data_IF_764100296611
#
_entry.id   IF_764100296611
#
_cell.length_a   1.000
_cell.length_b   1.000
_cell.length_c   1.000
_cell.angle_alpha   90.00
_cell.angle_beta   90.00
_cell.angle_gamma   90.00
#
_symmetry.space_group_name_H-M   'P 1'
#
loop_
_entity.id
_entity.type
_entity.pdbx_description
1 polymer ?
#
# COMPACT_ATOMS: atom_id res chain seq x y z
N UNK A 1 -3.98 -8.67 -32.41
CA UNK A 1 -3.79 -8.92 -31.04
C UNK A 1 -2.28 -10.20 -30.65
N UNK A 2 -1.54 -9.62 -30.74
CA UNK A 2 -0.24 -10.04 -29.90
C UNK A 2 -0.80 -11.02 -28.71
N UNK A 3 -0.49 -12.27 -28.99
CA UNK A 3 -0.39 -12.97 -27.34
C UNK A 3 0.53 -12.59 -26.69
N UNK A 4 -0.42 -13.16 -25.18
CA UNK A 4 0.27 -12.37 -24.23
C UNK A 4 1.70 -13.27 -23.70
N UNK A 5 1.93 -14.77 -24.82
CA UNK A 5 3.40 -15.06 -24.77
C UNK A 5 4.56 -14.14 -25.20
N UNK A 6 4.40 -13.44 -26.32
CA UNK A 6 5.25 -12.75 -27.03
C UNK A 6 6.21 -11.48 -25.95
N UNK A 7 5.15 -11.34 -24.70
CA UNK A 7 5.74 -10.11 -23.69
C UNK A 7 6.59 -11.12 -22.99
N UNK A 8 7.09 -11.83 -22.82
CA UNK A 8 7.75 -12.62 -22.34
C UNK A 8 9.54 -12.88 -22.01
N UNK A 9 9.93 -12.76 -23.58
CA UNK A 9 11.00 -12.98 -23.88
C UNK A 9 12.02 -12.03 -24.70
N UNK A 10 12.41 -11.21 -23.78
CA UNK A 10 13.30 -10.16 -24.12
C UNK A 10 13.61 -9.47 -22.61
N UNK A 11 14.44 -10.68 -21.47
CA UNK A 11 15.31 -10.20 -20.72
C UNK A 11 16.90 -9.70 -21.67
N UNK A 12 17.11 -8.65 -21.67
CA UNK A 12 18.58 -8.46 -22.35
C UNK A 12 19.55 -8.36 -20.88
N UNK A 13 20.48 -8.90 -21.19
CA UNK A 13 21.72 -9.33 -20.37
C UNK A 13 21.70 -8.18 -19.09
N UNK A 14 21.76 -6.89 -19.55
CA UNK A 14 21.79 -5.75 -18.77
C UNK A 14 20.64 -5.68 -17.97
N UNK A 15 19.34 -6.11 -17.85
CA UNK A 15 18.50 -6.21 -17.34
C UNK A 15 18.69 -6.78 -15.98
N UNK A 16 19.75 -7.87 -16.44
CA UNK A 16 19.67 -8.91 -14.76
C UNK A 16 20.64 -8.22 -14.18
N UNK A 17 21.71 -7.91 -15.23
CA UNK A 17 22.99 -7.06 -14.52
C UNK A 17 22.22 -5.80 -13.51
N UNK A 18 21.69 -4.92 -14.07
CA UNK A 18 20.70 -4.06 -13.09
C UNK A 18 20.15 -4.34 -12.12
N UNK A 19 19.32 -5.71 -12.02
CA UNK A 19 18.71 -6.60 -11.07
C UNK A 19 19.49 -6.61 -9.87
N UNK A 20 20.78 -7.40 -10.33
CA UNK A 20 21.52 -7.61 -9.47
C UNK A 20 22.39 -6.54 -8.79
N UNK A 21 22.42 -5.15 -9.51
CA UNK A 21 23.11 -3.94 -9.25
C UNK A 21 22.21 -3.53 -7.74
N UNK A 22 20.69 -3.14 -8.55
CA UNK A 22 19.47 -3.01 -7.24
C UNK A 22 19.66 -3.67 -5.98
N UNK A 23 20.15 -5.16 -6.10
CA UNK A 23 20.30 -5.86 -4.90
C UNK A 23 21.08 -5.80 -4.02
N UNK A 24 22.13 -5.79 -4.89
CA UNK A 24 23.70 -6.22 -3.87
C UNK A 24 24.65 -4.85 -3.73
N UNK A 25 24.73 -3.35 -4.86
CA UNK A 25 25.17 -2.43 -5.01
C UNK A 25 24.22 -0.75 -4.33
N UNK A 26 23.04 -1.36 -3.45
CA UNK A 26 22.51 -0.33 -2.80
C UNK A 26 22.58 0.42 -2.57
N UNK A 27 23.81 0.53 -1.50
CA UNK A 27 24.80 1.59 -1.06
C UNK A 27 24.82 2.82 -1.51
N UNK A 28 24.97 2.53 -2.89
CA UNK A 28 25.70 3.37 -3.56
C UNK A 28 24.35 4.15 -4.38
N UNK A 29 22.98 3.99 -4.12
CA UNK A 29 21.77 4.39 -4.78
C UNK A 29 21.16 4.68 -3.88
N UNK A 30 20.61 3.92 -3.00
CA UNK A 30 19.67 3.88 -1.62
C UNK A 30 19.82 5.24 -0.60
N UNK A 31 18.90 6.30 -0.72
CA UNK A 31 19.34 7.51 0.18
C UNK A 31 19.71 7.10 1.55
N UNK A 32 18.88 6.05 2.11
CA UNK A 32 18.85 4.99 3.28
C UNK A 32 20.06 4.14 4.12
N UNK A 33 20.79 4.15 2.92
CA UNK A 33 22.23 3.15 2.65
C UNK A 33 21.41 1.72 3.20
N UNK A 34 20.32 1.63 3.54
CA UNK A 34 19.33 0.03 3.93
C UNK A 34 19.22 -0.84 2.56
N UNK A 35 19.41 -1.98 2.58
CA UNK A 35 19.10 -3.09 1.68
C UNK A 35 17.52 -2.84 0.91
N UNK A 36 17.22 -2.69 -0.03
CA UNK A 36 15.84 -2.12 -0.53
C UNK A 36 15.03 -3.38 -0.56
N UNK A 37 13.95 -3.64 0.07
CA UNK A 37 12.35 -4.84 0.13
C UNK A 37 12.59 -4.70 -1.50
N UNK A 38 12.22 -6.26 -2.09
CA UNK A 38 12.10 -6.71 -3.06
C UNK A 38 11.03 -5.58 -4.13
N UNK A 39 9.79 -5.28 -3.20
CA UNK A 39 8.94 -4.18 -3.96
C UNK A 39 9.71 -2.99 -4.40
N UNK A 40 10.61 -2.68 -4.03
CA UNK A 40 11.07 -1.06 -4.65
C UNK A 40 12.35 -1.74 -5.72
N UNK A 41 13.17 -2.73 -5.01
CA UNK A 41 13.37 -3.14 -6.84
C UNK A 41 12.86 -3.38 -7.99
N UNK A 42 11.66 -4.21 -7.93
CA UNK A 42 10.93 -4.41 -8.94
C UNK A 42 10.22 -2.89 -9.26
N UNK A 43 9.74 -2.26 -8.73
CA UNK A 43 9.57 -1.08 -8.75
C UNK A 43 10.33 -0.13 -9.77
N UNK A 44 11.59 -0.19 -9.40
CA UNK A 44 12.97 0.36 -10.29
C UNK A 44 12.74 -0.24 -11.49
N UNK A 45 12.75 -1.87 -11.14
CA UNK A 45 12.75 -2.49 -12.85
C UNK A 45 11.41 -2.14 -13.96
N UNK A 46 10.35 -2.24 -12.88
CA UNK A 46 9.31 -1.63 -14.26
C UNK A 46 9.22 -0.47 -14.40
N UNK A 47 9.64 0.84 -14.22
CA UNK A 47 10.24 2.00 -14.67
C UNK A 47 11.01 1.91 -15.55
N UNK A 48 12.52 1.35 -15.11
CA UNK A 48 13.23 1.56 -16.31
C UNK A 48 12.83 0.57 -17.60
N UNK A 49 11.82 -0.67 -17.53
CA UNK A 49 11.55 -1.48 -18.47
C UNK A 49 10.51 -0.28 -19.58
N UNK A 50 9.59 0.71 -18.70
CA UNK A 50 8.82 1.25 -19.08
C UNK A 50 9.31 2.46 -20.52
N UNK A 51 10.37 2.70 -20.14
CA UNK A 51 11.35 3.58 -20.57
C UNK A 51 12.54 3.15 -21.89
N UNK A 52 12.51 1.92 -21.40
CA UNK A 52 13.12 0.98 -22.74
C UNK A 52 12.22 0.46 -23.79
N UNK A 53 11.04 0.38 -23.19
CA UNK A 53 9.63 0.34 -24.66
C UNK A 53 9.90 1.43 -25.19
N UNK A 54 9.33 2.57 -24.55
CA UNK A 54 9.58 3.64 -25.24
C UNK A 54 10.45 4.04 -26.18
N UNK A 55 11.63 3.81 -25.54
CA UNK A 55 13.24 4.14 -26.31
C UNK A 55 13.15 3.29 -27.83
N UNK A 56 12.49 2.03 -28.00
CA UNK A 56 11.62 1.16 -28.87
C UNK A 56 11.53 1.48 -29.96
N UNK A 57 10.26 2.27 -29.51
CA UNK A 57 9.33 2.91 -30.27
C UNK A 57 9.71 4.43 -30.85
N UNK A 58 10.43 5.24 -29.87
CA UNK A 58 10.87 6.49 -30.45
C UNK A 58 11.91 6.38 -31.41
N UNK A 59 12.63 5.03 -31.23
CA UNK A 59 14.39 5.16 -31.95
C UNK A 59 14.03 4.22 -33.18
N UNK A 60 13.18 3.46 -32.82
CA UNK A 60 13.21 2.03 -33.56
C UNK A 60 13.78 0.87 -33.32
N UNK A 61 14.90 1.03 -32.55
CA UNK A 61 15.84 0.17 -32.03
C UNK A 61 16.05 -1.06 -30.23
N UNK A 62 16.22 -1.70 -29.76
CA UNK A 62 15.99 -2.11 -28.31
C UNK A 62 17.12 -0.99 -27.75
N UNK A 63 16.50 -0.55 -26.57
CA UNK A 63 17.41 0.52 -25.66
C UNK A 63 19.03 -0.73 -24.85
N UNK A 64 20.37 -0.13 -25.30
CA UNK A 64 20.99 -0.26 -24.70
C UNK A 64 21.37 0.22 -23.70
N UNK A 65 21.92 0.63 -22.47
CA UNK A 65 22.73 1.62 -21.44
C UNK A 65 23.39 2.66 -21.75
N UNK A 66 24.74 2.19 -22.75
CA UNK A 66 25.47 2.63 -23.39
C UNK A 66 24.68 4.02 -24.44
N UNK A 67 24.03 3.30 -24.93
CA UNK A 67 23.04 5.04 -25.46
C UNK A 67 22.49 5.88 -24.81
N UNK A 68 21.99 5.66 -23.61
CA UNK A 68 21.35 6.88 -22.85
C UNK A 68 22.01 8.43 -23.09
N UNK A 69 21.29 9.01 -23.77
CA UNK A 69 22.12 11.21 -23.53
C UNK A 69 20.64 11.33 -22.68
N UNK A 70 21.32 12.48 -22.70
CA UNK A 70 20.66 13.83 -21.92
C UNK A 70 19.06 14.08 -22.61
N UNK A 71 19.53 14.60 -23.90
CA UNK A 71 18.61 14.71 -25.23
C UNK A 71 17.60 13.19 -25.32
N UNK A 72 17.99 12.29 -25.19
CA UNK A 72 17.03 10.90 -24.89
C UNK A 72 16.01 10.94 -23.03
N UNK A 73 16.85 11.40 -22.32
CA UNK A 73 15.75 11.75 -21.31
C UNK A 73 14.97 12.53 -21.16
N UNK A 74 15.44 14.26 -21.71
CA UNK A 74 14.25 14.88 -22.03
C UNK A 74 13.07 14.41 -22.58
N UNK A 75 13.29 14.24 -23.64
CA UNK A 75 12.29 13.60 -24.72
C UNK A 75 11.47 12.78 -24.10
N UNK A 76 11.72 11.95 -23.39
CA UNK A 76 11.47 11.17 -22.74
C UNK A 76 10.11 11.93 -20.93
N UNK A 77 10.99 12.50 -20.93
CA UNK A 77 10.48 13.68 -20.07
C UNK A 77 9.28 14.13 -20.58
N UNK A 78 9.30 14.47 -21.68
CA UNK A 78 8.66 15.41 -22.45
C UNK A 78 7.10 14.34 -22.81
N UNK A 79 7.34 13.31 -23.52
CA UNK A 79 6.24 12.10 -23.72
C UNK A 79 5.74 11.82 -22.57
N UNK A 80 6.18 11.57 -21.60
CA UNK A 80 6.25 11.61 -19.86
C UNK A 80 4.95 12.24 -19.43
N UNK A 81 4.91 13.60 -19.78
CA UNK A 81 4.12 14.97 -19.02
C UNK A 81 3.20 14.92 -20.26
N UNK A 82 3.59 15.24 -21.00
CA UNK A 82 2.95 15.98 -22.42
C UNK A 82 2.01 14.97 -23.07
N UNK A 83 2.29 14.22 -23.76
CA UNK A 83 1.93 13.10 -24.50
C UNK A 83 1.14 12.02 -23.56
N UNK A 84 1.87 11.29 -22.74
CA UNK A 84 1.20 10.20 -22.08
C UNK A 84 0.24 10.67 -20.70
N UNK A 85 0.56 12.14 -20.27
CA UNK A 85 -0.34 12.63 -19.49
C UNK A 85 0.61 12.23 -18.06
N UNK A 86 0.79 11.26 -17.59
CA UNK A 86 1.10 10.81 -16.12
C UNK A 86 1.17 11.98 -15.52
N UNK A 87 0.90 11.38 -13.90
CA UNK A 87 0.95 12.03 -12.82
C UNK A 87 1.97 12.60 -12.34
N UNK A 88 2.47 13.52 -11.33
CA UNK A 88 3.42 13.82 -11.19
C UNK A 88 4.52 12.84 -10.05
N UNK A 89 3.23 12.26 -9.11
CA UNK A 89 3.96 10.92 -8.65
C UNK A 89 4.74 9.86 -9.84
N UNK A 90 4.12 9.41 -10.40
CA UNK A 90 4.36 8.33 -11.53
C UNK A 90 5.80 8.84 -12.60
N UNK A 91 5.72 10.39 -12.84
CA UNK A 91 6.90 11.31 -13.38
C UNK A 91 7.82 11.06 -12.46
N UNK A 92 7.75 11.28 -11.20
CA UNK A 92 8.64 11.33 -10.07
C UNK A 92 9.42 10.16 -9.28
N UNK A 93 8.33 8.80 -9.62
CA UNK A 93 8.77 7.29 -9.37
C UNK A 93 9.94 6.68 -10.71
N UNK A 94 9.32 7.38 -12.34
CA UNK A 94 9.92 7.18 -13.14
C UNK A 94 11.50 8.02 -13.08
N UNK A 95 11.43 9.32 -12.82
CA UNK A 95 12.88 9.67 -12.49
C UNK A 95 13.49 9.15 -11.65
N UNK A 96 12.92 8.81 -10.12
CA UNK A 96 13.75 7.87 -9.29
C UNK A 96 14.60 7.08 -10.06
N UNK A 97 13.95 6.13 -10.48
CA UNK A 97 14.54 5.13 -11.42
C UNK A 97 15.55 5.50 -12.14
N UNK A 98 15.15 6.40 -13.34
CA UNK A 98 16.18 6.60 -14.27
C UNK A 98 17.50 7.64 -13.34
N UNK A 99 17.57 7.92 -12.53
CA UNK A 99 18.47 8.50 -11.56
C UNK A 99 19.21 7.30 -11.33
N UNK A 100 18.62 6.34 -10.81
CA UNK A 100 19.35 4.36 -9.81
C UNK A 100 20.38 4.06 -11.43
N UNK A 101 19.53 4.42 -12.41
CA UNK A 101 20.20 3.51 -13.56
C UNK A 101 20.88 4.26 -14.43
N UNK A 102 20.76 5.69 -14.17
CA UNK A 102 21.96 6.52 -14.44
C UNK A 102 23.54 6.54 -13.51
N UNK A 103 23.28 5.99 -12.58
CA UNK A 103 24.28 5.44 -11.55
C UNK A 103 25.05 4.26 -11.77
N UNK A 104 24.00 3.57 -12.24
CA UNK A 104 24.74 1.91 -12.81
C UNK A 104 25.76 2.12 -13.73
N UNK A 105 25.34 3.11 -14.59
CA UNK A 105 26.08 3.12 -16.00
C UNK A 105 26.80 3.94 -16.01
N UNK A 106 27.53 4.48 -14.64
CA UNK A 106 28.47 5.47 -14.30
C UNK A 106 28.54 7.09 -14.63
N UNK A 107 26.95 7.26 -15.31
CA UNK A 107 26.89 8.40 -15.91
C UNK A 107 25.51 9.24 -15.29
N UNK A 108 25.67 9.53 -13.44
CA UNK A 108 24.81 10.40 -12.58
C UNK A 108 24.02 11.75 -13.29
N UNK A 109 25.04 12.22 -14.10
CA UNK A 109 24.75 13.90 -14.17
C UNK A 109 23.91 13.67 -15.22
N UNK A 110 23.40 12.80 -16.26
CA UNK A 110 22.32 12.95 -17.05
C UNK A 110 21.02 12.95 -16.51
N UNK A 111 20.82 12.66 -15.30
CA UNK A 111 19.47 12.79 -14.54
C UNK A 111 19.26 13.69 -13.72
N UNK A 112 20.44 14.50 -13.76
CA UNK A 112 20.23 15.98 -12.37
C UNK A 112 19.69 16.93 -13.11
N UNK A 113 19.79 17.21 -14.06
CA UNK A 113 19.03 18.24 -14.70
C UNK A 113 17.51 18.06 -14.96
N UNK A 114 17.14 16.96 -14.53
CA UNK A 114 15.88 16.61 -14.38
C UNK A 114 15.11 16.64 -12.99
N UNK A 115 14.00 17.82 -13.44
CA UNK A 115 13.57 17.88 -11.74
C UNK A 115 12.46 16.91 -11.74
N UNK A 116 11.89 16.61 -10.52
CA UNK A 116 10.80 16.40 -10.07
C UNK A 116 9.38 17.56 -10.56
N UNK A 117 8.49 16.96 -10.64
CA UNK A 117 7.18 17.28 -10.86
C UNK A 117 6.70 17.76 -9.67
N UNK A 118 6.41 19.51 -8.88
CA UNK A 118 5.81 19.94 -8.09
C UNK A 118 4.06 18.90 -8.28
N UNK A 119 3.77 18.16 -7.00
CA UNK A 119 2.70 17.50 -6.71
C UNK A 119 1.39 18.34 -6.85
N UNK A 120 1.73 19.62 -6.87
CA UNK A 120 1.09 20.34 -5.84
C UNK A 120 0.06 19.93 -5.00
N UNK A 121 -0.94 21.66 -4.35
CA UNK A 121 -1.55 21.04 -3.28
C UNK A 121 -2.83 19.88 -4.03
N UNK A 122 -2.29 18.95 -3.53
CA UNK A 122 -3.52 17.60 -3.23
C UNK A 122 -4.65 16.97 -2.39
N UNK A 123 -5.86 17.79 -1.94
CA UNK A 123 -6.20 17.29 -1.13
C UNK A 123 -6.21 15.49 -0.44
N UNK A 124 -6.09 15.26 0.60
CA UNK A 124 -5.56 14.00 1.10
C UNK A 124 -6.36 13.18 -0.04
N UNK A 125 -5.90 12.97 -0.50
CA UNK A 125 -6.59 11.45 -1.73
C UNK A 125 -7.21 9.93 -0.16
N UNK A 126 -6.93 10.20 0.70
CA UNK A 126 -7.73 9.32 1.75
C UNK A 126 -8.04 10.53 2.83
N UNK A 127 -9.52 9.98 3.31
CA UNK A 127 -10.17 10.94 4.49
C UNK A 127 -11.01 9.63 5.05
N UNK A 128 -10.78 10.10 6.48
CA UNK A 128 -11.71 9.17 7.25
C UNK A 128 -13.31 9.21 7.25
N UNK A 129 -13.55 8.06 7.56
CA UNK A 129 -15.17 7.93 7.24
C UNK A 129 -16.06 9.17 8.19
N UNK A 130 -16.77 9.65 7.79
CA UNK A 130 -18.04 10.41 8.68
C UNK A 130 -18.52 9.29 9.58
N UNK A 131 -18.95 10.02 10.82
CA UNK A 131 -19.66 9.16 12.02
C UNK A 131 -20.54 8.49 11.07
N UNK A 132 -21.25 8.99 10.07
CA UNK A 132 -22.79 8.50 9.65
C UNK A 132 -21.97 6.98 8.30
N UNK A 133 -21.06 7.01 7.40
CA UNK A 133 -20.33 6.18 6.80
C UNK A 133 -19.82 5.66 7.80
N UNK A 134 -19.20 5.43 8.93
CA UNK A 134 -18.84 4.61 9.91
C UNK A 134 -19.69 3.79 10.37
N UNK A 135 -20.96 4.50 10.70
CA UNK A 135 -21.65 3.42 11.56
C UNK A 135 -22.52 2.40 10.28
N UNK A 136 -23.01 3.02 9.23
CA UNK A 136 -23.39 2.29 8.08
C UNK A 136 -22.23 0.80 7.90
N UNK A 137 -20.84 1.35 7.43
CA UNK A 137 -20.05 -0.03 7.34
C UNK A 137 -20.03 -1.07 8.42
N UNK A 138 -19.91 -0.80 9.80
CA UNK A 138 -20.18 -1.03 10.90
C UNK A 138 -21.11 -1.94 10.68
N UNK A 139 -22.54 -1.42 10.42
CA UNK A 139 -23.78 -2.24 10.32
C UNK A 139 -23.50 -3.25 9.47
N UNK A 140 -23.08 -2.69 8.78
CA UNK A 140 -23.11 -3.55 7.11
C UNK A 140 -22.04 -5.16 7.32
N UNK A 141 -21.25 -5.11 7.82
CA UNK A 141 -20.34 -5.85 8.45
C UNK A 141 -21.08 -6.84 8.83
N UNK A 142 -22.03 -6.64 9.89
CA UNK A 142 -22.46 -7.68 10.97
C UNK A 142 -23.78 -8.08 10.13
N UNK A 143 -24.62 -7.48 8.97
CA UNK A 143 -25.85 -7.24 8.30
C UNK A 143 -25.46 -8.69 7.39
N UNK A 144 -24.43 -8.36 6.70
CA UNK A 144 -23.64 -9.44 5.84
C UNK A 144 -23.76 -10.74 6.07
N UNK A 145 -23.45 -11.13 7.29
CA UNK A 145 -23.18 -12.55 8.29
C UNK A 145 -24.76 -12.78 8.53
N UNK A 146 -25.42 -12.14 8.90
CA UNK A 146 -27.33 -12.45 8.99
C UNK A 146 -27.76 -12.97 7.63
N UNK A 147 -26.84 -12.13 6.56
CA UNK A 147 -28.26 -12.60 5.45
C UNK A 147 -27.20 -14.05 4.51
N UNK A 148 -26.09 -14.40 5.01
CA UNK A 148 -25.84 -15.34 4.45
C UNK A 148 -26.87 -16.48 4.47
N UNK A 149 -26.93 -17.16 3.28
CA UNK A 149 -27.70 -18.32 2.84
C UNK A 149 -27.11 -19.58 2.76
N UNK A 150 -25.93 -20.04 2.92
CA UNK A 150 -25.34 -20.86 3.25
C UNK A 150 -24.09 -20.94 4.30
N UNK A 151 -23.79 -22.10 4.53
CA UNK A 151 -22.59 -22.27 6.30
C UNK A 151 -21.31 -21.51 5.00
N UNK A 152 -21.16 -21.85 4.29
CA UNK A 152 -19.93 -21.52 2.95
C UNK A 152 -19.90 -20.10 2.76
N UNK A 153 -21.15 -19.22 2.98
CA UNK A 153 -20.51 -18.04 2.59
C UNK A 153 -20.84 -17.32 4.16
N UNK A 154 -21.21 -17.77 5.12
CA UNK A 154 -21.28 -17.45 6.34
C UNK A 154 -20.21 -17.29 7.14
N UNK A 155 -18.90 -18.80 6.73
CA UNK A 155 -17.62 -18.35 6.92
C UNK A 155 -16.69 -17.44 6.27
N UNK A 156 -17.19 -17.86 5.01
CA UNK A 156 -16.48 -16.17 4.20
C UNK A 156 -16.98 -14.98 4.66
N UNK A 157 -18.05 -14.51 4.64
CA UNK A 157 -18.08 -12.86 5.15
C UNK A 157 -17.77 -12.90 6.67
N UNK A 158 -17.48 -14.49 7.08
CA UNK A 158 -16.60 -14.13 8.93
C UNK A 158 -15.71 -13.55 9.15
N UNK A 159 -14.56 -14.52 7.87
CA UNK A 159 -13.76 -13.94 7.37
C UNK A 159 -13.07 -12.46 6.98
N UNK A 160 -14.12 -11.98 6.45
CA UNK A 160 -14.36 -10.52 5.73
C UNK A 160 -14.25 -9.53 6.83
N UNK A 161 -15.42 -9.99 7.58
CA UNK A 161 -15.66 -8.77 8.86
C UNK A 161 -14.14 -8.93 9.44
N UNK A 162 -13.81 -10.03 9.97
CA UNK A 162 -12.89 -10.33 10.87
C UNK A 162 -11.51 -9.22 10.46
N UNK A 163 -11.47 -9.85 8.73
CA UNK A 163 -9.99 -8.74 8.23
C UNK A 163 -10.42 -7.47 7.73
N UNK A 164 -11.33 -7.02 8.16
CA UNK A 164 -11.88 -5.29 7.74
C UNK A 164 -11.90 -5.06 9.31
N UNK A 165 -12.14 -5.57 9.89
CA UNK A 165 -12.04 -4.66 11.44
C UNK A 165 -10.81 -5.13 12.30
N UNK A 166 -9.65 -5.73 12.06
CA UNK A 166 -8.32 -5.43 12.00
C UNK A 166 -7.83 -4.31 11.40
N UNK A 167 -8.01 -3.70 10.43
CA UNK A 167 -7.66 -2.62 9.64
C UNK A 167 -9.10 -1.57 10.49
N UNK A 168 -9.99 -1.09 10.41
CA UNK A 168 -10.73 -0.17 10.87
C UNK A 168 -10.48 -0.03 12.30
N UNK A 169 -10.39 -0.68 13.59
CA UNK A 169 -9.93 -1.30 14.64
C UNK A 169 -8.79 -1.04 15.15
N UNK A 170 -8.10 -1.48 14.49
CA UNK A 170 -6.29 -1.72 14.58
C UNK A 170 -5.29 -0.88 14.14
N UNK A 171 -5.95 -0.10 13.15
CA UNK A 171 -5.31 0.57 11.88
C UNK A 171 -4.09 -0.40 11.29
N UNK A 172 -3.95 -1.58 11.05
CA UNK A 172 -3.11 -2.49 10.24
C UNK A 172 -3.51 -2.46 8.67
N UNK A 173 -2.34 -2.27 8.17
CA UNK A 173 -1.72 -1.84 7.13
C UNK A 173 -2.65 -2.99 5.95
N UNK A 174 -3.05 -3.15 5.24
CA UNK A 174 -3.40 -4.26 4.18
C UNK A 174 -2.33 -5.73 3.54
N UNK A 175 -1.53 -5.35 3.97
CA UNK A 175 -0.32 -5.78 3.64
C UNK A 175 0.37 -6.67 4.87
N UNK A 176 0.01 -6.17 6.15
CA UNK A 176 -0.02 -6.90 7.49
C UNK A 176 -0.56 -7.77 7.85
N UNK A 177 -2.32 -7.53 7.71
CA UNK A 177 -3.59 -8.36 7.78
C UNK A 177 -2.94 -9.99 6.80
N UNK A 178 -2.64 -9.59 5.39
CA UNK A 178 -2.76 -11.10 4.58
C UNK A 178 -1.65 -11.70 5.25
N UNK A 179 -0.70 -10.94 5.98
CA UNK A 179 0.57 -11.91 6.54
C UNK A 179 0.51 -12.48 7.78
N UNK A 180 -0.69 -12.27 8.36
CA UNK A 180 -0.68 -12.30 10.03
C UNK A 180 -0.42 -14.12 9.50
N UNK A 181 0.04 -14.42 10.83
CA UNK A 181 -0.09 -16.07 11.03
C UNK A 181 -1.03 -16.33 12.59
N UNK A 182 -0.88 -17.50 13.00
CA UNK A 182 -2.22 -17.71 14.31
C UNK A 182 -1.66 -17.51 15.39
N UNK A 183 0.01 -17.25 15.64
CA UNK A 183 0.95 -17.27 16.70
C UNK A 183 1.09 -15.88 17.00
N UNK A 184 0.58 -15.08 15.93
CA UNK A 184 0.62 -13.64 15.58
C UNK A 184 -0.63 -12.96 16.84
N UNK A 185 -1.76 -14.21 16.97
CA UNK A 185 -2.55 -13.35 17.46
C UNK A 185 -2.75 -13.69 18.85
N UNK A 186 -2.80 -13.00 19.80
CA UNK A 186 -3.54 -13.46 21.52
C UNK A 186 -4.71 -12.82 21.80
N UNK A 187 -5.71 -13.63 22.04
CA UNK A 187 -6.78 -13.05 22.30
C UNK A 187 -7.28 -13.37 23.93
N UNK A 188 -7.31 -12.99 24.82
CA UNK A 188 -8.23 -13.01 26.25
C UNK A 188 -9.44 -12.47 26.48
N UNK A 189 -10.20 -12.78 27.11
CA UNK A 189 -11.51 -11.80 27.46
C UNK A 189 -11.46 -10.78 27.69
N UNK A 190 -10.49 -10.00 28.48
CA UNK A 190 -10.51 -8.64 28.46
C UNK A 190 -9.40 -7.38 27.56
N UNK A 191 -8.78 -8.45 26.74
CA UNK A 191 -7.60 -7.83 25.95
C UNK A 191 -7.54 -8.75 25.11
N UNK A 192 -6.37 -7.80 24.02
CA UNK A 192 -5.85 -8.70 22.82
C UNK A 192 -4.75 -7.91 22.10
N UNK A 193 -4.26 -8.47 21.26
CA UNK A 193 -2.74 -8.32 20.78
C UNK A 193 -2.50 -8.88 19.28
N UNK A 194 -2.51 -8.21 18.34
CA UNK A 194 -1.79 -9.01 16.91
C UNK A 194 -0.45 -8.03 17.25
N UNK A 195 0.50 -9.00 16.94
CA UNK A 195 1.80 -8.98 16.44
C UNK A 195 2.39 -8.76 15.29
N UNK A 196 2.62 -7.90 14.90
CA UNK A 196 3.24 -7.69 13.61
C UNK A 196 4.64 -7.82 13.13
N UNK A 197 5.24 -8.78 12.68
CA UNK A 197 6.91 -9.48 12.51
C UNK A 197 7.24 -8.94 11.78
N UNK A 198 7.30 -8.03 11.03
CA UNK A 198 7.66 -6.99 9.89
C UNK A 198 7.08 -6.04 9.13
N UNK A 199 6.96 -4.57 9.45
CA UNK A 199 6.86 -3.31 9.04
C UNK A 199 7.90 -2.87 7.78
N UNK A 200 7.56 -1.94 7.21
CA UNK A 200 8.26 -0.90 6.77
C UNK A 200 9.63 -0.73 7.50
N UNK A 201 10.99 -1.24 6.91
CA UNK A 201 12.08 -0.86 7.81
C UNK A 201 12.11 -2.44 9.01
N UNK A 202 11.86 -3.31 8.90
CA UNK A 202 12.07 -4.83 9.86
C UNK A 202 11.59 -4.14 11.05
N UNK A 203 10.99 -3.73 11.26
CA UNK A 203 10.41 -3.17 12.70
C UNK A 203 9.19 -4.24 13.61
N UNK A 204 9.56 -5.08 14.11
CA UNK A 204 7.94 -6.02 14.93
C UNK A 204 7.55 -4.79 15.46
N UNK A 205 6.30 -4.69 15.62
CA UNK A 205 5.36 -3.93 16.69
C UNK A 205 4.34 -4.56 17.48
N UNK A 206 3.99 -4.64 18.66
CA UNK A 206 2.14 -5.17 19.26
C UNK A 206 1.25 -3.88 19.16
N UNK A 207 0.25 -4.51 18.43
CA UNK A 207 -0.77 -3.56 18.14
C UNK A 207 -1.98 -4.18 19.18
N UNK A 208 -2.37 -3.55 20.40
CA UNK A 208 -3.43 -3.42 21.01
C UNK A 208 -4.81 -3.82 19.87
N UNK A 209 -5.87 -4.70 20.39
CA UNK A 209 -7.38 -4.41 19.41
C UNK A 209 -8.56 -4.41 20.86
N UNK A 210 -9.37 -3.53 20.55
CA UNK A 210 -10.71 -3.42 20.86
C UNK A 210 -11.79 -4.61 20.88
N UNK A 211 -12.46 -4.48 21.67
CA UNK A 211 -13.46 -4.81 21.62
C UNK A 211 -14.39 -5.69 20.75
N UNK A 212 -14.59 -4.58 19.76
CA UNK A 212 -15.05 -5.44 18.20
C UNK A 212 -14.21 -6.00 17.39
N UNK A 213 -12.45 -5.56 17.55
CA UNK A 213 -12.02 -6.32 16.36
C UNK A 213 -11.49 -7.65 16.83
N UNK A 214 -11.70 -8.13 18.89
CA UNK A 214 -11.38 -9.30 19.19
C UNK A 214 -12.60 -9.86 19.22
N UNK A 215 -13.76 -9.94 19.21
CA UNK A 215 -14.99 -10.37 18.53
C UNK A 215 -15.67 -11.02 17.42
N UNK A 216 -15.23 -10.02 16.44
CA UNK A 216 -14.96 -10.24 14.87
C UNK A 216 -13.57 -11.04 14.56
N UNK A 217 -12.59 -11.33 15.12
CA UNK A 217 -11.30 -12.43 15.22
C UNK A 217 -11.60 -13.67 15.68
N UNK A 218 -11.77 -13.30 16.86
CA UNK A 218 -12.48 -14.58 17.53
C UNK A 218 -13.74 -15.87 16.98
N UNK A 219 -14.44 -15.01 16.32
CA UNK A 219 -15.77 -15.70 15.81
C UNK A 219 -14.93 -16.25 14.07
N UNK A 220 -14.06 -15.48 13.75
CA UNK A 220 -13.18 -16.32 12.16
C UNK A 220 -12.42 -17.24 12.66
N UNK A 221 -11.86 -17.37 13.80
CA UNK A 221 -11.13 -18.20 14.32
C UNK A 221 -11.68 -19.43 14.53
N UNK A 222 -12.98 -19.20 15.52
CA UNK A 222 -13.84 -20.47 15.70
C UNK A 222 -14.49 -21.08 14.47
N UNK A 223 -14.81 -20.59 13.61
CA UNK A 223 -15.11 -20.97 12.22
C UNK A 223 -14.46 -21.16 10.78
N UNK A 224 -12.89 -20.94 10.90
CA UNK A 224 -12.48 -21.08 9.97
C UNK A 224 -11.77 -22.51 9.39
N UNK A 225 -12.43 -22.74 8.82
CA UNK A 225 -11.55 -24.21 8.16
C UNK A 225 -10.42 -24.66 8.48
N UNK A 226 -10.13 -26.11 9.00
CA UNK A 226 -9.26 -26.81 9.07
C UNK A 226 -8.02 -26.26 8.15
N UNK A 227 -6.59 -26.58 7.84
CA UNK A 227 -6.08 -25.97 7.39
C UNK A 227 -4.46 -26.18 7.71
N UNK A 228 -3.80 -26.77 7.14
CA UNK A 228 -2.08 -26.86 7.38
C UNK A 228 -1.30 -25.46 7.31
N UNK A 229 -2.10 -24.55 6.64
CA UNK A 229 -1.54 -23.05 6.57
C UNK A 229 -1.40 -22.43 7.59
N UNK A 230 -0.42 -21.93 8.49
CA UNK A 230 -0.59 -20.72 9.61
C UNK A 230 -1.19 -19.72 9.34
N UNK A 231 -1.37 -19.04 8.07
CA UNK A 231 -2.55 -17.63 7.68
C UNK A 231 -3.60 -17.43 8.50
N UNK A 232 -3.73 -16.57 9.29
CA UNK A 232 -4.59 -16.51 9.46
C UNK A 232 -6.36 -16.36 9.02
N UNK A 233 -5.90 -15.88 7.75
CA UNK A 233 -6.91 -15.12 6.96
C UNK A 233 -6.35 -16.13 5.26
N UNK A 234 -7.01 -16.99 4.92
CA UNK A 234 -7.02 -18.22 4.06
C UNK A 234 -7.84 -17.49 2.74
N UNK A 235 -7.21 -17.76 2.02
CA UNK A 235 -8.08 -17.74 0.29
C UNK A 235 -8.85 -19.01 0.41
N UNK A 236 -9.76 -18.79 -1.08
CA UNK A 236 -11.00 -19.75 -1.01
C UNK A 236 -9.72 -21.21 -2.22
N UNK A 237 -8.86 -20.78 -2.58
CA UNK A 237 -8.13 -21.67 -3.14
C UNK A 237 -6.93 -21.45 -3.39
N UNK A 238 -6.39 -20.46 -2.10
CA UNK A 238 -4.73 -20.14 -1.74
C UNK A 238 -4.56 -20.41 -0.42
N UNK A 239 -3.72 -20.98 0.31
CA UNK A 239 -3.55 -21.29 1.45
C UNK A 239 -3.12 -19.29 2.40
N UNK A 240 -3.65 -18.20 1.75
CA UNK A 240 -3.60 -16.89 2.30
C UNK A 240 -4.22 -16.49 1.30
N UNK A 241 -4.73 -15.29 1.99
CA UNK A 241 -5.59 -14.00 1.38
C UNK A 241 -4.35 -13.09 0.87
N UNK A 242 -4.69 -12.54 -0.43
CA UNK A 242 -3.82 -11.54 -1.16
C UNK A 242 -4.51 -10.34 -1.09
N UNK A 243 -3.49 -9.36 -1.03
CA UNK A 243 -3.66 -8.31 -0.61
C UNK A 243 -4.53 -7.25 -2.24
N UNK A 244 -4.93 -7.96 -3.36
CA UNK A 244 -5.38 -7.72 -4.26
C UNK A 244 -6.71 -8.34 -3.84
N UNK A 245 -7.36 -9.32 -3.19
CA UNK A 245 -8.51 -9.86 -2.45
C UNK A 245 -9.01 -8.96 -1.94
N UNK A 246 -8.01 -8.68 -0.45
CA UNK A 246 -8.60 -8.03 0.51
C UNK A 246 -9.10 -6.55 0.03
N UNK A 247 -8.54 -6.34 -1.36
CA UNK A 247 -8.82 -4.91 -1.50
C UNK A 247 -10.15 -4.82 -2.06
N UNK A 248 -10.61 -6.07 -3.08
CA UNK A 248 -11.77 -6.31 -3.74
C UNK A 248 -12.45 -6.58 -3.04
N UNK A 249 -12.57 -6.66 -1.37
CA UNK A 249 -13.60 -7.30 -0.56
C UNK A 249 -13.61 -5.76 0.34
N UNK A 250 -12.81 -4.78 0.37
CA UNK A 250 -12.99 -3.59 1.37
C UNK A 250 -14.19 -2.63 0.26
N UNK A 251 -13.84 -2.77 -1.20
CA UNK A 251 -14.44 -2.52 -2.11
C UNK A 251 -15.98 -2.32 -2.14
N UNK A 252 -15.82 -3.43 -2.03
CA UNK A 252 -17.49 -4.45 -2.69
C UNK A 252 -18.15 -4.17 -1.35
N UNK A 253 -17.87 -4.31 -0.06
CA UNK A 253 -18.28 -3.54 1.32
C UNK A 253 -18.41 -2.13 1.45
N UNK A 254 -17.45 -1.52 0.68
CA UNK A 254 -18.03 0.10 0.79
C UNK A 254 -18.84 0.10 -0.31
N UNK A 255 -19.00 -0.43 -1.20
CA UNK A 255 -20.04 -0.13 -2.58
C UNK A 255 -22.13 -0.88 -1.35
N UNK A 256 -21.54 -1.64 -0.60
CA UNK A 256 -22.77 -2.27 -0.13
C UNK A 256 -23.42 -1.48 1.36
N UNK A 257 -22.24 -0.55 1.97
CA UNK A 257 -22.14 0.92 2.64
C UNK A 257 -22.69 2.01 2.38
N UNK A 258 -22.62 2.33 1.06
CA UNK A 258 -22.70 3.60 0.58
C UNK A 258 -21.91 4.17 0.94
N UNK A 259 -20.29 3.84 0.72
CA UNK A 259 -18.90 4.40 0.90
C UNK A 259 -18.67 4.12 -0.58
N UNK A 260 -18.90 5.29 -1.15
CA UNK A 260 -17.93 4.75 -2.68
C UNK A 260 -16.67 4.81 -2.77
N UNK A 261 -15.98 4.02 -2.98
CA UNK A 261 -14.06 4.59 -3.47
C UNK A 261 -13.55 4.10 -2.03
N UNK A 262 -14.22 3.40 -1.08
CA UNK A 262 -13.73 2.85 -0.11
C UNK A 262 -12.54 2.06 -0.20
N UNK A 263 -11.57 2.24 -0.03
CA UNK A 263 -10.10 1.47 0.36
C UNK A 263 -9.34 1.01 1.76
N UNK A 264 -8.89 0.22 1.65
CA UNK A 264 -7.99 -0.21 2.95
C UNK A 264 -7.13 0.72 3.70
N UNK A 265 -6.61 1.76 2.96
CA UNK A 265 -5.99 3.31 3.06
C UNK A 265 -6.82 4.15 3.99
N UNK A 266 -8.35 4.22 4.36
CA UNK A 266 -9.53 4.85 4.23
C UNK A 266 -10.12 4.24 5.36
N UNK A 267 -9.80 3.10 5.95
CA UNK A 267 -10.00 2.13 7.02
C UNK A 267 -8.91 2.66 8.15
N UNK A 268 -7.85 2.69 7.65
CA UNK A 268 -6.78 2.70 8.58
C UNK A 268 -6.68 4.20 8.85
N UNK A 269 -7.04 5.23 7.95
CA UNK A 269 -7.23 6.81 8.15
C UNK A 269 -8.31 6.97 9.10
N UNK A 270 -9.49 6.59 9.28
CA UNK A 270 -10.49 6.65 10.05
C UNK A 270 -10.15 5.96 11.04
N UNK A 271 -9.31 4.85 11.60
CA UNK A 271 -8.60 4.26 13.28
C UNK A 271 -7.71 5.67 13.23
N UNK A 272 -6.93 6.44 12.82
CA UNK A 272 -5.93 7.55 13.41
C UNK A 272 -7.10 8.76 13.73
N UNK A 273 -7.21 9.09 12.88
CA UNK A 273 -8.68 10.51 12.97
C UNK A 273 -9.57 9.98 14.26
N UNK A 274 -9.74 8.83 14.90
CA UNK A 274 -10.88 8.49 15.79
C UNK A 274 -10.24 8.05 16.98
N UNK A 275 -8.74 7.91 17.28
CA UNK A 275 -7.93 7.66 18.02
C UNK A 275 -7.31 9.68 18.21
N UNK A 276 -7.15 10.41 17.25
CA UNK A 276 -6.74 11.73 17.19
C UNK A 276 -8.28 12.40 18.20
N UNK A 277 -9.34 12.40 17.85
CA UNK A 277 -10.46 12.78 18.37
C UNK A 277 -10.83 12.54 19.62
N UNK A 278 -10.06 11.19 19.99
CA UNK A 278 -10.05 10.98 21.68
C UNK A 278 -9.07 11.23 22.54
N UNK A 279 -7.86 11.84 22.09
CA UNK A 279 -7.36 12.55 22.79
C UNK A 279 -5.79 12.01 22.52
N UNK A 280 -5.47 10.73 21.19
CA UNK A 280 -4.36 10.21 21.53
C UNK A 280 -2.78 11.55 20.96
N UNK A 281 -2.22 11.51 21.24
CA UNK A 281 -1.05 11.83 20.83
C UNK A 281 -0.93 11.43 19.61
N UNK A 282 -0.05 12.40 18.55
CA UNK A 282 0.89 12.12 17.50
C UNK A 282 1.69 11.04 17.26
N UNK A 283 2.52 11.17 18.44
CA UNK A 283 3.55 9.67 19.02
C UNK A 283 2.77 8.29 19.21
N UNK A 284 1.83 8.39 19.61
CA UNK A 284 1.09 6.98 20.20
C UNK A 284 0.58 6.76 18.65
N UNK A 285 -0.19 7.43 17.92
CA UNK A 285 -0.64 7.34 16.95
C UNK A 285 0.53 6.85 15.75
N UNK A 286 1.35 7.42 16.06
CA UNK A 286 2.91 7.24 15.20
C UNK A 286 2.82 5.45 15.35
N UNK A 287 2.89 5.02 16.44
CA UNK A 287 3.61 4.03 17.18
C UNK A 287 2.57 2.89 16.91
N UNK A 288 1.63 2.92 17.19
CA UNK A 288 0.27 1.72 16.23
C UNK A 288 0.13 1.52 15.33
N UNK A 289 0.56 2.28 14.48
CA UNK A 289 0.37 2.43 12.44
C UNK A 289 1.66 1.83 12.70
N UNK A 290 2.59 2.10 13.08
CA UNK A 290 4.07 1.78 12.73
C UNK A 290 4.53 2.59 11.59
N UNK A 291 4.57 4.19 11.64
CA UNK A 291 5.05 4.97 10.61
C UNK A 291 6.49 5.06 10.97
N UNK A 292 7.52 5.26 10.26
CA UNK A 292 8.86 5.36 10.06
C UNK A 292 9.50 7.04 10.77
N UNK A 293 8.44 7.94 9.68
CA UNK A 293 8.34 9.31 10.43
C UNK A 293 7.26 9.45 10.80
N UNK A 294 7.80 10.83 11.54
CA UNK A 294 6.01 11.48 12.61
C UNK A 294 5.37 12.33 11.35
N UNK A 295 6.10 13.08 10.05
CA UNK A 295 5.54 13.12 8.52
C UNK A 295 4.30 12.30 8.04
N UNK A 296 4.85 11.19 8.15
CA UNK A 296 3.73 10.14 7.79
C UNK A 296 2.50 9.86 8.56
N UNK A 297 2.48 10.83 9.93
CA UNK A 297 1.51 10.63 10.90
C UNK A 297 0.48 11.97 10.42
N UNK A 298 1.55 13.01 10.26
CA UNK A 298 1.12 14.48 10.52
C UNK A 298 -0.11 14.66 8.95
N UNK A 299 0.44 13.94 8.01
CA UNK A 299 -0.26 14.24 6.84
C UNK A 299 -2.12 13.14 6.76
N UNK A 300 -1.91 12.13 8.14
CA UNK A 300 -3.39 11.25 8.21
C UNK A 300 -3.76 12.25 9.25
N UNK A 301 -3.12 13.28 10.07
CA UNK A 301 -3.79 14.39 11.33
C UNK A 301 -4.05 15.83 10.95
N UNK A 302 -3.41 15.85 9.25
CA UNK A 302 -3.99 17.49 9.32
C UNK A 302 -5.02 17.82 9.21
N UNK A 303 -5.13 19.17 10.04
CA UNK A 303 -6.85 19.59 10.11
C UNK A 303 -7.11 20.06 8.33
N UNK A 304 -8.24 19.24 7.88
CA UNK A 304 -9.25 20.08 6.87
C UNK A 304 -9.32 21.44 7.35
N UNK A 305 -9.29 22.26 6.11
CA UNK A 305 -10.10 23.35 6.50
C UNK A 305 -11.27 24.10 7.25
N UNK A 306 -12.29 22.91 6.94
CA UNK A 306 -13.18 23.15 7.97
C UNK A 306 -13.21 22.95 9.09
N UNK A 307 -12.14 22.39 9.66
CA UNK A 307 -11.86 21.80 11.30
C UNK A 307 -11.27 23.14 11.66
N UNK A 308 -10.13 23.24 10.59
CA UNK A 308 -9.37 24.52 11.44
C UNK A 308 -10.82 26.14 11.55
N UNK A 309 -10.98 25.77 10.67
CA UNK A 309 -12.47 27.11 10.54
C UNK A 309 -13.49 26.98 11.78
N UNK A 310 -14.08 25.49 11.90
CA UNK A 310 -14.64 25.42 13.55
C UNK A 310 -13.89 25.56 15.03
N UNK A 311 -12.83 25.45 14.71
CA UNK A 311 -11.20 25.66 15.60
C UNK A 311 -11.79 27.27 15.94
N UNK A 312 -11.57 27.94 14.81
CA UNK A 312 -10.95 29.54 14.73
C UNK A 312 -12.48 30.31 15.68
N UNK A 313 -14.09 29.77 14.85
CA UNK A 313 -15.19 29.89 15.53
C UNK A 313 -15.50 29.91 16.79
N UNK A 314 -14.60 28.99 17.64
CA UNK A 314 -14.88 28.64 18.94
C UNK A 314 -13.75 29.76 19.75
N UNK A 315 -13.27 30.66 19.20
CA UNK A 315 -12.57 31.32 19.90
C UNK A 315 -13.51 33.13 20.24
#
# INVERSE_FOLDING_TARGET
>A
MKTKTEKIAIITDWQSEFQTYLENDYKRWSPTRHKPGGKTVKAALQHVRIFALWWGAAYGHQFEPSQLTEIALHAYRRHSLEEARVSADTWNARLWALRILCKYIGCPWLAEDLQPKDRGYKPARYRALTKREYGYLVHQLELRIRRAVTAFEATTLTRERASVSLMLFGGLRVAEVVQLDKDDITIKPRSGIVRIRSGKGDKERIVPINLPARKALASWLEVRPASTSQAVFTGKRSPRLTTRQHERIVKQIGAESHVHELTPHWLRYTFAKRLEAKGGSIEQIRDLLGHASIETTRRYLSAGFDELQSLVETF
#
